data_IF_360664792809
#
_entry.id   IF_360664792809
#
_cell.length_a   1.000
_cell.length_b   1.000
_cell.length_c   1.000
_cell.angle_alpha   90.00
_cell.angle_beta   90.00
_cell.angle_gamma   90.00
#
_symmetry.space_group_name_H-M   'P 1'
#
loop_
_entity.id
_entity.type
_entity.pdbx_description
1 polymer ?
#
# COMPACT_ATOMS: atom_id res chain seq x y z
N UNK A 1 2.38 -37.54 1.91
CA UNK A 1 2.90 -36.62 1.53
C UNK A 1 3.38 -36.58 0.27
N UNK A 2 3.07 -35.24 -0.47
CA UNK A 2 4.19 -35.44 -2.04
C UNK A 2 5.78 -35.18 -1.74
N UNK A 3 6.39 -36.59 -2.07
CA UNK A 3 7.86 -36.50 -1.80
C UNK A 3 8.08 -35.45 -3.36
N UNK A 4 8.61 -34.73 -3.50
CA UNK A 4 9.50 -33.99 -4.71
C UNK A 4 10.96 -34.85 -4.63
N UNK A 5 10.76 -35.24 -5.86
CA UNK A 5 11.79 -36.25 -6.27
C UNK A 5 12.71 -35.39 -7.54
N UNK A 6 14.54 -35.78 -7.32
CA UNK A 6 15.34 -35.00 -7.54
C UNK A 6 15.05 -34.99 -9.64
N UNK A 7 14.54 -33.53 -9.89
CA UNK A 7 14.54 -33.10 -11.01
C UNK A 7 13.09 -32.88 -11.21
N UNK A 8 12.08 -33.01 -10.26
CA UNK A 8 10.92 -32.34 -10.45
C UNK A 8 10.61 -30.97 -9.47
N UNK A 9 11.67 -30.13 -9.45
CA UNK A 9 11.63 -28.99 -8.78
C UNK A 9 12.88 -28.05 -8.87
N UNK A 10 12.78 -27.45 -10.48
CA UNK A 10 14.08 -26.88 -10.50
C UNK A 10 13.66 -26.14 -11.53
N UNK A 11 15.03 -24.57 -11.62
CA UNK A 11 14.59 -23.33 -12.83
C UNK A 11 15.40 -23.08 -13.50
N UNK A 12 15.36 -22.86 -14.66
CA UNK A 12 16.53 -23.05 -15.82
C UNK A 12 17.57 -21.35 -15.30
N UNK A 13 16.55 -21.04 -14.49
CA UNK A 13 17.24 -19.25 -13.94
C UNK A 13 17.49 -19.36 -12.23
N UNK A 14 16.47 -20.29 -11.75
CA UNK A 14 16.73 -20.38 -10.25
C UNK A 14 17.90 -20.21 -9.63
N UNK A 15 18.70 -19.40 -8.64
CA UNK A 15 19.74 -20.19 -8.24
C UNK A 15 20.99 -19.34 -8.90
N UNK A 16 20.88 -18.20 -9.50
CA UNK A 16 21.89 -17.48 -10.67
C UNK A 16 23.24 -16.91 -10.03
N UNK A 17 24.01 -17.15 -10.05
CA UNK A 17 25.05 -16.39 -9.76
C UNK A 17 24.92 -14.68 -9.27
N UNK A 18 24.83 -14.39 -10.48
CA UNK A 18 24.50 -12.68 -10.01
C UNK A 18 23.51 -12.40 -9.13
N UNK A 19 22.08 -12.70 -9.11
CA UNK A 19 20.90 -12.70 -8.76
C UNK A 19 21.22 -13.15 -6.97
N UNK A 20 22.22 -14.28 -6.61
CA UNK A 20 22.59 -14.53 -5.57
C UNK A 20 23.21 -14.01 -4.98
N UNK A 21 24.04 -12.98 -5.59
CA UNK A 21 25.00 -12.02 -5.17
C UNK A 21 24.66 -10.78 -4.83
N UNK A 22 23.66 -10.42 -6.02
CA UNK A 22 22.66 -9.24 -5.57
C UNK A 22 21.75 -9.15 -4.20
N UNK A 23 21.36 -10.39 -4.29
CA UNK A 23 20.19 -11.13 -2.58
C UNK A 23 20.95 -10.61 -1.68
N UNK A 24 23.06 -11.42 -1.29
CA UNK A 24 23.50 -11.53 -0.47
C UNK A 24 23.55 -9.58 0.02
N UNK A 25 24.18 -9.01 -1.21
CA UNK A 25 24.30 -7.42 -0.52
C UNK A 25 22.88 -6.36 0.22
N UNK A 26 21.92 -7.07 -0.92
CA UNK A 26 20.94 -6.74 0.12
C UNK A 26 20.45 -6.89 0.99
N UNK A 27 20.47 -8.24 1.15
CA UNK A 27 20.67 -8.89 2.84
C UNK A 27 21.71 -7.90 4.31
N UNK A 28 23.11 -7.61 3.71
CA UNK A 28 23.43 -7.06 4.17
C UNK A 28 23.29 -5.30 4.29
N UNK A 29 23.04 -4.60 3.79
CA UNK A 29 22.42 -3.82 3.72
C UNK A 29 21.15 -3.50 4.70
N UNK A 30 19.90 -4.25 4.48
CA UNK A 30 18.93 -4.62 5.72
C UNK A 30 19.78 -4.88 6.91
N UNK A 31 20.74 -5.07 8.02
CA UNK A 31 21.49 -5.16 8.50
C UNK A 31 22.28 -4.36 9.11
N UNK A 32 23.01 -3.77 8.15
CA UNK A 32 24.28 -2.54 8.66
C UNK A 32 23.65 -1.46 8.49
N UNK A 33 22.12 -1.02 7.28
CA UNK A 33 21.54 -0.06 7.81
C UNK A 33 20.44 -0.09 8.94
N UNK A 34 20.55 -1.41 9.74
CA UNK A 34 19.26 -1.37 10.75
C UNK A 34 17.89 -1.17 10.30
N UNK A 35 17.59 -1.75 9.02
CA UNK A 35 16.27 -1.37 8.27
C UNK A 35 15.11 -2.28 8.99
N UNK A 36 15.06 -2.98 9.73
CA UNK A 36 13.90 -3.79 10.75
C UNK A 36 13.40 -2.86 11.62
N UNK A 37 14.95 -2.11 12.75
CA UNK A 37 14.29 -1.46 13.47
C UNK A 37 13.54 0.15 13.25
N UNK A 38 14.23 0.34 11.72
CA UNK A 38 13.70 1.53 11.33
C UNK A 38 12.27 1.16 10.81
N UNK A 39 11.96 0.20 10.39
CA UNK A 39 10.78 -0.28 9.56
C UNK A 39 9.30 0.10 11.04
N UNK A 40 10.22 -0.53 12.27
CA UNK A 40 9.21 -0.98 13.26
C UNK A 40 9.07 0.57 13.55
N UNK A 41 9.77 1.57 14.24
CA UNK A 41 10.18 3.01 14.57
C UNK A 41 9.16 4.35 13.49
N UNK A 42 9.59 3.62 12.01
CA UNK A 42 8.36 4.18 11.04
C UNK A 42 7.79 4.17 10.56
N UNK A 43 7.25 2.71 10.82
CA UNK A 43 5.61 2.25 10.96
C UNK A 43 5.10 2.53 11.84
N UNK A 44 5.59 2.63 13.40
CA UNK A 44 4.38 3.05 14.13
C UNK A 44 4.01 4.49 14.10
N UNK A 45 5.29 5.47 13.38
CA UNK A 45 4.90 6.90 13.53
C UNK A 45 3.62 6.87 12.33
N UNK A 46 3.90 6.03 11.12
CA UNK A 46 2.69 6.53 9.98
C UNK A 46 1.47 6.03 10.54
N UNK A 47 1.64 4.80 11.36
CA UNK A 47 0.22 3.97 11.89
C UNK A 47 -0.73 5.16 12.72
N UNK A 48 0.41 5.97 13.40
CA UNK A 48 -0.25 6.98 14.46
C UNK A 48 -0.81 7.82 13.93
N UNK A 49 -0.21 8.49 12.75
CA UNK A 49 -0.80 10.06 11.44
C UNK A 49 -1.57 9.29 10.92
N UNK A 50 -2.02 8.11 10.42
CA UNK A 50 -3.07 7.54 9.71
C UNK A 50 -4.37 7.31 10.24
N UNK A 51 -4.30 6.71 11.53
CA UNK A 51 -5.33 6.89 12.58
C UNK A 51 -5.98 7.80 13.16
N UNK A 52 -4.95 9.27 12.39
CA UNK A 52 -6.27 10.32 12.50
C UNK A 52 -7.11 11.08 11.71
N UNK A 53 -7.37 10.39 10.94
CA UNK A 53 -7.75 10.69 9.80
C UNK A 53 -9.53 10.74 9.98
N UNK A 54 -10.09 11.49 9.03
CA UNK A 54 -11.11 11.05 9.34
C UNK A 54 -12.13 9.99 9.18
N UNK A 55 -12.88 8.93 10.05
CA UNK A 55 -13.75 7.96 10.04
C UNK A 55 -14.25 7.74 9.07
N UNK A 56 -14.76 8.93 8.20
CA UNK A 56 -15.95 9.07 6.84
C UNK A 56 -15.12 8.85 5.72
N UNK A 57 -13.87 8.66 5.55
CA UNK A 57 -13.32 8.02 4.89
C UNK A 57 -11.82 7.42 4.76
N UNK A 58 -11.54 6.83 5.96
CA UNK A 58 -10.69 5.68 6.36
C UNK A 58 -11.69 4.96 7.55
N UNK A 59 -12.32 4.16 7.04
CA UNK A 59 -12.74 3.08 7.48
C UNK A 59 -11.48 2.48 8.66
N UNK A 60 -10.68 1.65 8.25
CA UNK A 60 -9.88 1.23 8.96
C UNK A 60 -8.36 1.35 8.57
N UNK A 61 -7.59 1.99 9.59
CA UNK A 61 -5.84 1.50 9.33
C UNK A 61 -5.10 0.71 10.14
N UNK A 62 -4.61 -0.80 8.90
CA UNK A 62 -3.86 -1.97 9.90
C UNK A 62 -2.43 -2.10 9.41
N UNK A 63 -1.63 -2.80 10.03
CA UNK A 63 -0.48 -2.89 9.53
C UNK A 63 0.66 -3.54 10.64
N UNK A 64 2.08 -3.49 10.26
CA UNK A 64 2.93 -4.01 10.70
C UNK A 64 4.73 -3.60 10.46
N UNK A 65 5.33 -2.98 11.21
CA UNK A 65 5.96 -2.11 10.50
C UNK A 65 5.64 -0.85 9.53
N UNK A 66 6.34 -0.94 7.91
CA UNK A 66 6.05 -0.56 6.87
C UNK A 66 5.26 -0.94 6.27
N UNK A 67 4.40 -1.89 6.17
CA UNK A 67 3.59 -3.02 5.45
C UNK A 67 2.04 -2.37 6.00
N UNK A 68 1.75 -1.38 5.32
CA UNK A 68 0.40 -0.68 5.88
C UNK A 68 -0.42 -0.49 5.44
N UNK A 69 -1.94 -0.65 5.42
CA UNK A 69 -3.12 -0.89 4.80
C UNK A 69 -4.34 0.08 5.12
N UNK A 70 -4.78 1.02 4.28
CA UNK A 70 -5.83 2.08 4.73
C UNK A 70 -7.48 0.98 4.06
N UNK A 71 -8.22 1.12 4.86
CA UNK A 71 -9.89 0.79 4.29
C UNK A 71 -10.73 2.12 4.01
N UNK A 72 -10.80 2.22 2.62
CA UNK A 72 -11.89 3.20 2.72
C UNK A 72 -12.93 3.29 2.89
N UNK A 73 -14.01 4.49 3.19
CA UNK A 73 -15.12 4.12 3.76
C UNK A 73 -15.91 4.04 2.21
N UNK A 74 -16.89 3.33 2.25
CA UNK A 74 -18.22 2.99 1.10
C UNK A 74 -19.05 3.70 0.77
N UNK A 75 -19.01 4.97 1.39
CA UNK A 75 -19.79 6.30 1.74
C UNK A 75 -19.42 7.17 0.53
N UNK A 76 -20.18 6.54 -0.88
CA UNK A 76 -20.17 6.76 -2.06
C UNK A 76 -20.25 8.80 -2.08
N UNK A 77 -20.81 9.54 -1.06
CA UNK A 77 -20.81 11.18 -1.35
C UNK A 77 -19.64 11.37 -0.53
N UNK A 78 -18.74 11.03 0.36
CA UNK A 78 -17.38 11.81 1.36
C UNK A 78 -16.65 11.96 0.36
N UNK A 79 -16.36 10.12 -0.29
CA UNK A 79 -15.02 10.32 -1.35
C UNK A 79 -14.87 10.97 -2.58
N UNK A 80 -16.22 11.18 -3.40
CA UNK A 80 -16.59 11.25 -4.35
C UNK A 80 -16.28 13.27 -4.38
N UNK A 81 -17.01 13.83 -3.67
CA UNK A 81 -17.07 15.27 -3.23
C UNK A 81 -15.53 15.93 -2.90
N UNK A 82 -14.16 15.12 -2.32
CA UNK A 82 -13.61 15.28 -1.89
C UNK A 82 -12.23 15.43 -2.68
N UNK A 83 -12.63 14.15 -3.59
CA UNK A 83 -11.50 13.91 -4.59
C UNK A 83 -11.83 15.11 -5.86
N UNK A 84 -13.24 15.38 -5.98
CA UNK A 84 -13.45 16.79 -7.01
C UNK A 84 -12.87 17.83 -6.25
N UNK A 85 -12.87 18.16 -5.10
CA UNK A 85 -12.25 19.53 -4.61
C UNK A 85 -10.69 19.38 -4.55
N UNK A 86 -10.36 18.32 -4.56
CA UNK A 86 -8.80 18.20 -4.55
C UNK A 86 -8.57 18.33 -5.68
N UNK A 87 -8.97 18.12 -6.75
CA UNK A 87 -8.91 18.23 -8.68
C UNK A 87 -9.28 19.69 -8.88
N UNK A 88 -9.82 20.21 -8.37
CA UNK A 88 -10.85 21.79 -8.53
C UNK A 88 -9.66 22.79 -7.97
N UNK A 89 -9.26 22.77 -7.11
CA UNK A 89 -8.36 23.26 -6.14
C UNK A 89 -7.22 23.60 -7.17
N UNK A 90 -6.79 22.63 -7.89
CA UNK A 90 -5.81 22.74 -8.82
C UNK A 90 -6.46 23.78 -10.38
N UNK A 91 -7.37 24.27 -10.63
CA UNK A 91 -7.91 23.86 -12.39
C UNK A 91 -8.85 25.46 -11.85
N UNK A 92 -9.06 26.12 -10.63
CA UNK A 92 -10.12 27.54 -10.92
C UNK A 92 -11.19 27.31 -11.26
N UNK A 93 -11.95 26.17 -11.82
CA UNK A 93 -12.71 25.39 -12.14
C UNK A 93 -13.97 25.20 -11.51
N UNK A 94 -14.82 26.03 -11.38
CA UNK A 94 -16.58 25.05 -10.64
C UNK A 94 -17.05 24.62 -11.55
N UNK A 95 -17.42 23.67 -10.78
CA UNK A 95 -17.89 22.37 -11.55
C UNK A 95 -19.76 22.26 -11.24
N UNK A 96 -20.29 22.80 -11.39
CA UNK A 96 -22.12 23.24 -11.62
C UNK A 96 -22.17 21.41 -12.41
N UNK A 97 -22.32 20.66 -12.00
CA UNK A 97 -23.13 19.12 -12.52
C UNK A 97 -24.60 19.34 -12.31
N UNK A 98 -25.28 19.04 -13.02
CA UNK A 98 -26.46 18.58 -12.63
C UNK A 98 -26.88 17.64 -13.18
N UNK A 99 -26.68 16.39 -12.69
CA UNK A 99 -27.10 15.23 -12.81
C UNK A 99 -27.89 14.49 -11.70
N UNK A 100 -29.22 14.09 -11.60
CA UNK A 100 -30.27 13.64 -11.17
C UNK A 100 -30.38 12.31 -11.01
N UNK A 101 -30.00 11.85 -9.91
CA UNK A 101 -30.50 10.63 -9.33
C UNK A 101 -31.39 9.47 -10.43
N UNK A 102 -30.88 9.16 -11.79
CA UNK A 102 -31.44 8.12 -12.65
C UNK A 102 -30.13 7.05 -12.65
N UNK A 103 -30.16 6.03 -12.65
CA UNK A 103 -29.54 4.53 -13.20
C UNK A 103 -28.32 3.76 -12.00
N UNK A 104 -29.39 3.50 -10.71
CA UNK A 104 -28.81 2.50 -9.91
C UNK A 104 -29.72 0.68 -10.32
N UNK A 105 -29.08 0.09 -11.13
CA UNK A 105 -29.00 -1.43 -11.01
C UNK A 105 -27.70 -1.92 -10.49
#
# INVERSE_FOLDING_TARGET
MLNIKPGQHGSTYGGNPVACRAAIEALKVIDDEGLVENSAKMGDLFLCKLRTLPKEIVSTVRGRGLFIAIVISENRRSVRYHLQDASASRSGTKVDSPFREADVY
#
